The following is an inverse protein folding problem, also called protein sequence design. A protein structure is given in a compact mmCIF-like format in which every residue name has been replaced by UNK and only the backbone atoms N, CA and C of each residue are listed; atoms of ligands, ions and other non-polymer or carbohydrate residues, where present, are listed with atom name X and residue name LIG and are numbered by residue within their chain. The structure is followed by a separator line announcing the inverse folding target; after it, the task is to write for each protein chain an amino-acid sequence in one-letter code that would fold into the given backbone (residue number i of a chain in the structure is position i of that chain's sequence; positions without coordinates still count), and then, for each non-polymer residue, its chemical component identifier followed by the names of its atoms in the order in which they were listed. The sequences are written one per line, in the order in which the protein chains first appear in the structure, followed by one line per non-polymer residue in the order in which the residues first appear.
data_IF_724395825972
#
_entry.id   IF_724395825972
#
_cell.length_a   1.000
_cell.length_b   1.000
_cell.length_c   1.000
_cell.angle_alpha   90.00
_cell.angle_beta   90.00
_cell.angle_gamma   90.00
#
_symmetry.space_group_name_H-M   'P 1'
#
loop_
_entity.id
_entity.type
_entity.pdbx_description
1 polymer ?
#
# COMPACT_ATOMS: atom_id res chain seq x y z
N UNK A 1 -86.27 6.84 -4.59
CA UNK A 1 -85.10 7.71 -5.44
C UNK A 1 -83.88 7.92 -4.80
N UNK A 2 -82.91 7.38 -5.66
CA UNK A 2 -81.53 7.60 -5.14
C UNK A 2 -80.45 8.71 -5.18
N UNK A 3 -80.11 8.97 -3.79
CA UNK A 3 -79.04 10.08 -4.55
C UNK A 3 -77.38 9.23 -4.35
N UNK A 4 -76.52 9.78 -5.53
CA UNK A 4 -75.76 8.86 -5.40
C UNK A 4 -74.54 10.14 -5.24
N UNK A 5 -74.04 10.23 -3.83
CA UNK A 5 -73.06 11.17 -3.82
C UNK A 5 -71.84 10.06 -4.16
N UNK A 6 -71.26 10.35 -5.48
CA UNK A 6 -69.25 10.47 -5.80
C UNK A 6 -68.40 10.60 -4.42
N UNK A 7 -67.72 10.40 -3.62
CA UNK A 7 -66.50 11.09 -2.99
C UNK A 7 -65.35 10.19 -3.86
N UNK A 8 -64.90 10.73 -4.66
CA UNK A 8 -63.12 10.80 -4.84
C UNK A 8 -62.11 11.06 -3.50
N UNK A 9 -61.97 9.82 -3.12
CA UNK A 9 -60.57 10.24 -2.32
C UNK A 9 -59.04 10.28 -3.32
N UNK A 10 -58.24 11.65 -3.31
CA UNK A 10 -57.00 11.87 -3.77
C UNK A 10 -56.21 11.13 -3.26
N UNK A 11 -55.25 10.27 -3.39
CA UNK A 11 -54.30 9.73 -2.25
C UNK A 11 -53.51 10.68 -3.13
N UNK A 12 -52.75 11.60 -2.23
CA UNK A 12 -51.92 12.44 -2.44
C UNK A 12 -50.27 11.41 -2.04
N UNK A 13 -49.82 10.55 -2.72
CA UNK A 13 -48.39 10.23 -2.60
C UNK A 13 -47.19 11.26 -2.71
N UNK A 14 -47.04 11.46 -1.08
CA UNK A 14 -45.73 12.45 -1.15
C UNK A 14 -44.72 11.64 -1.25
N UNK A 15 -44.18 11.26 -2.56
CA UNK A 15 -42.39 11.06 -2.44
C UNK A 15 -41.75 11.95 -1.60
N UNK A 16 -41.25 11.95 -0.45
CA UNK A 16 -40.35 12.68 0.16
C UNK A 16 -39.21 12.58 -0.58
N UNK A 17 -38.64 13.43 -1.50
CA UNK A 17 -37.42 13.92 -2.39
C UNK A 17 -37.08 14.44 -0.93
N UNK A 18 -35.81 13.59 0.11
CA UNK A 18 -35.18 13.83 0.95
C UNK A 18 -34.28 15.25 0.23
N UNK A 19 -35.03 16.22 0.76
CA UNK A 19 -34.50 17.70 0.26
C UNK A 19 -33.32 17.53 0.98
N UNK A 20 -31.78 17.85 0.10
CA UNK A 20 -30.25 17.57 1.16
C UNK A 20 -30.56 19.00 1.61
N UNK A 21 -30.61 18.52 3.07
CA UNK A 21 -30.37 19.42 3.87
C UNK A 21 -28.92 19.75 4.76
N UNK A 22 -28.53 21.01 4.10
CA UNK A 22 -27.14 21.84 4.31
C UNK A 22 -27.31 22.28 6.12
N UNK A 23 -25.98 21.73 6.47
CA UNK A 23 -25.59 22.42 7.98
C UNK A 23 -24.47 22.84 8.29
N UNK A 24 -24.76 23.65 8.23
CA UNK A 24 -22.45 25.00 8.83
C UNK A 24 -22.90 25.12 9.87
N UNK A 25 -21.84 24.58 10.87
CA UNK A 25 -21.59 24.69 12.14
C UNK A 25 -21.50 26.44 12.37
N UNK A 26 -21.06 26.91 13.09
CA UNK A 26 -21.18 28.17 13.83
C UNK A 26 -19.26 28.06 13.64
N UNK A 27 -18.59 28.91 13.36
CA UNK A 27 -17.44 29.40 13.21
C UNK A 27 -16.89 29.79 14.82
N UNK A 28 -16.21 28.65 15.41
CA UNK A 28 -15.92 28.54 16.49
C UNK A 28 -13.94 29.15 16.47
N UNK A 29 -13.03 28.43 17.45
CA UNK A 29 -11.72 28.25 17.70
C UNK A 29 -11.59 27.30 16.49
N UNK A 30 -12.49 26.17 16.41
CA UNK A 30 -11.44 24.54 15.66
C UNK A 30 -11.95 25.31 13.57
N UNK A 31 -11.88 26.88 13.24
CA UNK A 31 -13.28 27.22 12.23
C UNK A 31 -14.94 27.13 12.28
N UNK A 32 -15.20 26.37 11.00
CA UNK A 32 -16.94 25.69 10.94
C UNK A 32 -16.59 24.35 10.85
N UNK A 33 -16.36 24.04 12.58
CA UNK A 33 -16.51 22.59 12.91
C UNK A 33 -17.46 21.88 13.95
N UNK A 34 -18.16 21.32 13.90
CA UNK A 34 -19.11 20.25 14.67
C UNK A 34 -17.93 19.39 15.35
N UNK A 35 -18.21 20.12 17.13
CA UNK A 35 -17.35 19.34 17.92
C UNK A 35 -18.11 18.52 18.43
N UNK A 36 -17.20 17.02 18.46
CA UNK A 36 -17.85 15.74 18.62
C UNK A 36 -17.68 15.10 20.08
N UNK A 37 -18.01 15.38 21.29
CA UNK A 37 -18.02 14.46 22.83
C UNK A 37 -18.42 13.22 22.49
N UNK A 38 -19.76 13.45 22.38
CA UNK A 38 -20.88 11.77 22.40
C UNK A 38 -21.83 11.31 20.83
N UNK A 39 -21.63 10.23 20.96
CA UNK A 39 -22.32 9.06 19.92
C UNK A 39 -24.08 10.21 19.71
N UNK A 40 -24.05 10.67 20.47
CA UNK A 40 -25.61 11.78 20.68
C UNK A 40 -25.18 13.14 19.82
N UNK A 41 -24.24 13.34 19.82
CA UNK A 41 -23.94 14.96 19.40
C UNK A 41 -24.36 14.95 17.27
N UNK A 42 -23.38 13.27 16.98
CA UNK A 42 -24.08 12.73 15.92
C UNK A 42 -25.00 12.19 15.28
N UNK A 43 -26.06 11.73 16.53
CA UNK A 43 -27.16 11.69 16.33
C UNK A 43 -28.49 12.72 16.03
N UNK A 44 -27.78 13.66 16.47
CA UNK A 44 -28.55 14.77 16.01
C UNK A 44 -28.57 15.79 15.29
N UNK A 45 -26.87 15.75 14.40
CA UNK A 45 -26.51 15.90 13.16
C UNK A 45 -27.33 15.19 11.91
N UNK A 46 -26.86 13.93 12.37
CA UNK A 46 -27.37 12.51 11.48
C UNK A 46 -29.23 12.96 11.45
N UNK A 47 -29.89 13.15 12.18
CA UNK A 47 -30.90 13.84 12.24
C UNK A 47 -31.30 15.07 11.28
N UNK A 48 -30.92 16.02 11.23
CA UNK A 48 -31.16 17.52 10.45
C UNK A 48 -30.44 17.58 9.83
N UNK A 49 -29.70 16.45 9.15
CA UNK A 49 -28.41 17.04 7.74
C UNK A 49 -28.24 15.59 7.08
N UNK A 50 -28.16 15.79 5.77
CA UNK A 50 -27.49 14.88 4.56
C UNK A 50 -26.28 15.58 4.66
N UNK A 51 -25.85 17.15 4.36
CA UNK A 51 -24.55 17.81 3.98
C UNK A 51 -23.98 18.19 5.31
N UNK A 52 -22.84 18.12 5.42
CA UNK A 52 -22.45 19.72 6.58
C UNK A 52 -21.20 19.89 5.45
N UNK A 53 -21.53 21.56 5.54
CA UNK A 53 -20.60 22.16 4.84
C UNK A 53 -19.66 22.96 6.09
N UNK A 54 -19.15 21.69 6.33
CA UNK A 54 -17.16 22.39 7.59
C UNK A 54 -16.75 21.01 7.94
N UNK A 55 -16.35 20.69 8.83
CA UNK A 55 -15.61 19.49 9.14
C UNK A 55 -16.67 19.49 10.71
N UNK A 56 -16.18 17.76 10.75
CA UNK A 56 -15.83 17.11 12.40
C UNK A 56 -14.80 17.00 12.81
N UNK A 57 -15.29 17.46 14.05
CA UNK A 57 -13.97 17.74 15.25
C UNK A 57 -14.30 16.85 16.38
N UNK A 58 -13.68 15.53 16.11
CA UNK A 58 -13.95 14.38 17.37
C UNK A 58 -12.95 15.11 18.35
N UNK A 59 -13.63 15.04 19.47
CA UNK A 59 -13.01 15.67 20.96
C UNK A 59 -11.93 14.71 21.82
N UNK A 60 -10.81 14.71 22.31
CA UNK A 60 -9.62 14.28 22.76
C UNK A 60 -10.57 12.75 23.87
N UNK A 61 -11.16 13.17 24.14
CA UNK A 61 -12.11 12.20 25.56
C UNK A 61 -12.88 11.49 25.17
N UNK A 62 -13.15 11.64 23.29
CA UNK A 62 -14.48 10.50 22.43
C UNK A 62 -13.97 9.12 23.23
N UNK A 63 -15.43 8.09 23.22
CA UNK A 63 -14.50 6.76 23.51
C UNK A 63 -15.95 6.10 22.61
N UNK A 64 -15.78 4.86 22.32
CA UNK A 64 -16.51 4.38 22.39
C UNK A 64 -16.80 4.15 20.54
N UNK A 65 -18.10 3.62 19.81
CA UNK A 65 -18.14 3.65 18.33
C UNK A 65 -18.76 4.86 18.30
N UNK A 66 -18.10 5.88 17.04
CA UNK A 66 -18.73 6.61 16.10
C UNK A 66 -19.44 6.18 15.10
N UNK A 67 -20.20 6.60 15.16
CA UNK A 67 -21.24 6.32 14.12
C UNK A 67 -22.02 7.33 13.40
N UNK A 68 -22.18 7.36 12.54
CA UNK A 68 -22.77 8.79 11.31
C UNK A 68 -23.48 8.24 10.28
N UNK A 69 -24.70 7.83 10.51
CA UNK A 69 -25.59 7.53 9.72
C UNK A 69 -25.95 8.63 8.54
N UNK A 70 -27.25 8.73 7.68
CA UNK A 70 -27.62 9.75 6.39
C UNK A 70 -27.00 11.29 6.04
N UNK A 71 -25.73 11.46 6.47
CA UNK A 71 -24.31 12.40 6.10
C UNK A 71 -23.83 11.72 4.83
N UNK A 72 -24.12 12.55 3.43
CA UNK A 72 -23.54 12.00 2.09
C UNK A 72 -22.24 12.76 1.87
N UNK A 73 -22.77 14.42 2.29
CA UNK A 73 -21.10 15.07 1.89
C UNK A 73 -20.76 15.92 3.48
N UNK A 74 -19.10 15.70 2.98
CA UNK A 74 -18.78 17.09 3.85
C UNK A 74 -17.78 17.32 3.60
N UNK A 75 -17.83 19.15 3.36
CA UNK A 75 -17.14 19.49 2.61
C UNK A 75 -15.94 20.42 2.79
N UNK A 76 -15.52 19.78 4.14
CA UNK A 76 -14.14 19.86 4.70
C UNK A 76 -13.65 18.21 4.92
N UNK A 77 -13.63 18.18 6.60
CA UNK A 77 -12.34 17.12 6.86
C UNK A 77 -13.14 16.20 8.20
N UNK A 78 -12.28 15.22 8.40
CA UNK A 78 -12.43 15.05 9.90
C UNK A 78 -11.56 15.55 10.65
N UNK A 79 -11.32 15.54 12.10
CA UNK A 79 -10.23 16.36 12.44
C UNK A 79 -10.06 16.24 14.24
N UNK A 80 -9.45 16.41 15.07
CA UNK A 80 -9.73 16.47 16.10
C UNK A 80 -9.22 17.68 16.83
N UNK A 81 -10.17 17.70 17.96
CA UNK A 81 -9.94 18.95 19.04
C UNK A 81 -8.96 18.16 19.89
N UNK A 82 -7.95 19.19 20.10
CA UNK A 82 -7.19 19.47 20.90
C UNK A 82 -7.50 20.40 22.21
N UNK A 83 -7.75 19.86 23.57
CA UNK A 83 -7.85 21.21 24.44
C UNK A 83 -6.70 21.52 24.95
N UNK A 84 -5.91 22.41 24.30
CA UNK A 84 -4.49 22.78 24.63
C UNK A 84 -3.25 21.93 24.51
N UNK A 85 -2.37 22.91 24.31
CA UNK A 85 -0.71 22.20 23.76
C UNK A 85 0.13 21.46 25.01
N UNK A 86 -0.87 20.41 25.89
CA UNK A 86 -0.54 19.95 27.19
C UNK A 86 -0.82 19.07 26.98
N UNK A 87 -1.71 18.17 26.73
CA UNK A 87 -2.02 17.13 26.43
C UNK A 87 -1.78 16.01 25.12
N UNK A 88 -1.09 14.84 25.53
CA UNK A 88 -0.86 13.83 24.07
C UNK A 88 -1.95 12.97 24.11
N UNK A 89 -3.65 13.76 24.73
CA UNK A 89 -4.39 12.61 24.73
C UNK A 89 -5.03 12.80 23.44
N UNK A 90 -5.25 11.32 22.77
CA UNK A 90 -6.56 10.81 21.98
C UNK A 90 -7.26 10.59 21.67
N UNK A 91 -8.30 11.13 21.15
CA UNK A 91 -9.77 9.76 21.14
C UNK A 91 -9.50 8.46 20.84
N UNK A 92 -10.30 7.75 21.58
CA UNK A 92 -10.44 6.45 21.71
C UNK A 92 -11.55 5.82 21.03
N UNK A 93 -12.31 5.88 20.04
CA UNK A 93 -12.81 5.28 19.40
C UNK A 93 -12.35 3.80 19.08
N UNK A 94 -13.35 3.22 18.90
CA UNK A 94 -13.34 1.52 19.06
C UNK A 94 -13.81 1.13 17.53
N UNK A 95 -14.18 2.07 17.10
CA UNK A 95 -15.07 1.91 15.24
C UNK A 95 -15.58 3.20 14.75
N UNK A 96 -15.51 3.03 13.46
CA UNK A 96 -16.00 4.22 12.97
C UNK A 96 -16.43 3.73 11.44
N UNK A 97 -18.00 3.97 11.80
CA UNK A 97 -19.05 4.07 10.58
C UNK A 97 -19.92 4.96 9.74
N UNK A 98 -19.75 5.16 9.09
CA UNK A 98 -19.78 6.06 7.92
C UNK A 98 -20.46 5.43 6.95
N UNK A 99 -21.61 4.80 6.83
CA UNK A 99 -22.66 4.50 5.94
C UNK A 99 -23.29 4.76 4.70
N UNK A 100 -23.27 6.30 4.66
CA UNK A 100 -23.97 6.92 3.85
C UNK A 100 -23.11 7.53 2.88
N UNK A 101 -21.97 8.23 3.58
CA UNK A 101 -20.71 9.58 3.07
C UNK A 101 -20.24 8.69 1.72
N UNK A 102 -20.65 9.84 0.75
CA UNK A 102 -20.10 9.91 -0.34
C UNK A 102 -18.76 10.32 -1.05
N UNK A 103 -19.02 11.68 -0.20
CA UNK A 103 -17.60 12.78 -0.51
C UNK A 103 -17.16 13.60 0.57
N UNK A 104 -16.23 13.17 0.58
CA UNK A 104 -15.45 14.15 1.69
C UNK A 104 -14.44 15.17 1.06
N UNK A 105 -14.75 16.60 1.26
CA UNK A 105 -13.61 17.87 0.36
C UNK A 105 -12.34 17.59 0.75
N UNK A 106 -11.99 17.48 2.08
CA UNK A 106 -10.61 17.27 3.16
C UNK A 106 -10.55 16.25 3.05
N UNK A 107 -9.42 15.77 4.83
CA UNK A 107 -8.75 14.68 4.72
C UNK A 107 -9.62 14.16 5.84
N UNK A 108 -8.89 12.58 5.99
CA UNK A 108 -9.61 12.01 7.02
C UNK A 108 -8.39 11.66 7.86
N UNK A 109 -8.37 12.43 9.16
CA UNK A 109 -6.72 11.91 10.04
C UNK A 109 -7.45 11.10 10.92
N UNK A 110 -7.45 9.65 11.11
CA UNK A 110 -7.32 8.95 11.91
C UNK A 110 -5.94 7.63 12.56
N UNK A 111 -5.10 8.60 12.19
CA UNK A 111 -3.65 8.23 12.54
C UNK A 111 -3.49 8.52 14.28
N UNK A 112 -2.98 7.58 14.50
CA UNK A 112 -2.70 7.25 15.98
C UNK A 112 -3.28 6.91 17.36
N UNK A 113 -5.08 6.21 16.26
CA UNK A 113 -5.70 5.96 17.31
C UNK A 113 -5.84 4.94 17.77
N UNK A 114 -5.27 4.76 18.94
CA UNK A 114 -4.20 3.11 19.42
C UNK A 114 -5.80 2.09 19.07
N UNK A 115 -6.94 2.62 19.88
CA UNK A 115 -8.07 1.55 19.80
C UNK A 115 -9.32 1.21 18.92
N UNK A 116 -9.00 1.88 17.57
CA UNK A 116 -9.48 1.93 16.13
C UNK A 116 -9.52 0.77 15.91
N UNK A 117 -10.06 -0.11 15.63
CA UNK A 117 -10.34 -1.32 15.02
C UNK A 117 -11.04 -1.81 13.68
N UNK A 118 -12.02 -1.03 13.34
CA UNK A 118 -12.58 -1.17 12.63
C UNK A 118 -12.76 0.63 11.81
N UNK A 119 -12.69 0.63 10.58
CA UNK A 119 -13.26 1.67 9.60
C UNK A 119 -14.21 1.51 8.39
N UNK A 120 -15.10 1.85 8.38
CA UNK A 120 -16.31 1.78 7.56
C UNK A 120 -16.77 3.00 6.83
N UNK A 121 -16.45 3.24 5.77
CA UNK A 121 -16.87 3.96 4.45
C UNK A 121 -17.28 3.68 3.47
N UNK A 122 -18.36 2.43 3.35
CA UNK A 122 -18.74 1.65 2.04
C UNK A 122 -19.28 2.45 0.41
N UNK A 123 -19.76 3.34 0.97
CA UNK A 123 -20.34 4.35 0.14
C UNK A 123 -19.58 5.42 -0.81
N UNK A 124 -17.95 6.04 0.52
CA UNK A 124 -17.54 6.96 0.48
C UNK A 124 -16.67 6.98 -1.33
N UNK A 125 -16.79 8.00 -2.17
CA UNK A 125 -16.16 8.13 -3.30
C UNK A 125 -15.18 8.37 -3.77
N UNK A 126 -15.15 9.86 -2.89
CA UNK A 126 -13.42 10.67 -3.46
C UNK A 126 -13.52 11.13 -1.52
N UNK A 127 -12.29 11.23 -1.62
CA UNK A 127 -11.37 12.19 -0.51
C UNK A 127 -10.63 13.47 -1.23
N UNK A 128 -10.72 14.58 -0.97
CA UNK A 128 -10.32 15.43 -1.36
C UNK A 128 -8.99 15.89 -0.90
N UNK A 129 -8.59 15.19 -0.07
CA UNK A 129 -6.87 15.44 0.40
C UNK A 129 -6.23 13.85 0.85
N UNK A 130 -6.47 13.89 2.22
CA UNK A 130 -5.31 12.93 2.81
C UNK A 130 -6.29 11.74 3.42
N UNK A 131 -6.43 10.50 3.05
CA UNK A 131 -7.01 9.49 4.27
C UNK A 131 -5.80 8.75 4.81
N UNK A 132 -6.07 9.46 6.13
CA UNK A 132 -4.53 8.61 7.10
C UNK A 132 -5.53 8.00 7.97
N UNK A 133 -5.53 6.33 7.68
CA UNK A 133 -6.34 5.91 8.19
C UNK A 133 -5.14 4.30 9.46
N UNK A 134 -5.59 4.40 10.67
CA UNK A 134 -4.68 3.35 11.51
C UNK A 134 -5.62 2.53 12.05
N UNK A 135 -6.29 1.03 11.49
CA UNK A 135 -6.82 0.34 11.83
C UNK A 135 -6.18 -0.71 12.32
N UNK A 136 -7.00 -2.00 13.46
CA UNK A 136 -5.90 -3.35 13.74
C UNK A 136 -7.42 -4.33 13.70
N UNK A 137 -8.23 -4.15 12.72
CA UNK A 137 -8.89 -5.13 12.03
C UNK A 137 -9.58 -4.76 10.61
N UNK A 138 -10.27 -4.35 10.44
CA UNK A 138 -10.86 -4.08 9.11
C UNK A 138 -11.24 -2.37 8.60
N UNK A 139 -10.69 -2.60 7.43
CA UNK A 139 -11.00 -1.35 5.93
C UNK A 139 -11.91 -1.30 5.41
N UNK A 140 -12.70 -0.52 5.36
CA UNK A 140 -13.59 -1.18 4.09
C UNK A 140 -14.11 0.46 3.71
N UNK A 141 -13.53 0.63 2.54
CA UNK A 141 -13.68 1.83 1.45
C UNK A 141 -13.74 1.37 0.16
N UNK A 142 -14.47 0.48 -0.07
CA UNK A 142 -14.74 -0.77 -1.39
C UNK A 142 -15.61 0.21 -2.74
N UNK A 143 -16.02 1.64 -2.57
CA UNK A 143 -16.61 2.54 -3.24
C UNK A 143 -15.16 3.51 -3.38
N UNK A 144 -14.43 4.21 -2.63
CA UNK A 144 -13.47 4.86 -2.94
C UNK A 144 -12.99 4.57 -4.19
N UNK A 145 -12.82 5.78 -4.98
CA UNK A 145 -12.72 5.92 -6.50
C UNK A 145 -11.42 6.72 -6.82
N UNK A 146 -11.28 7.53 -5.85
CA UNK A 146 -10.05 8.51 -6.14
C UNK A 146 -9.92 9.26 -5.04
N UNK A 147 -8.83 9.41 -4.69
CA UNK A 147 -8.26 10.36 -3.52
C UNK A 147 -6.40 11.34 -3.79
N UNK A 148 -6.07 11.80 -2.96
CA UNK A 148 -4.50 12.57 -3.26
C UNK A 148 -3.93 11.88 -2.92
N UNK A 149 -3.92 11.35 -1.71
CA UNK A 149 -3.56 10.40 -0.25
C UNK A 149 -3.95 9.93 0.15
N UNK A 150 -3.78 7.70 -0.02
CA UNK A 150 -4.15 6.95 0.94
C UNK A 150 -2.87 6.07 2.20
N UNK A 151 -3.38 6.50 2.94
CA UNK A 151 -2.19 5.84 4.01
C UNK A 151 -3.03 4.95 4.99
N UNK A 152 -2.40 3.72 4.78
CA UNK A 152 -3.52 2.53 6.21
C UNK A 152 -2.54 2.10 6.70
N UNK A 153 -2.67 2.10 8.09
CA UNK A 153 -1.11 1.18 8.73
C UNK A 153 -2.32 0.64 9.71
N UNK A 154 -1.09 -0.12 10.66
CA UNK A 154 -1.56 -1.42 11.30
C UNK A 154 -1.96 -2.42 11.19
N UNK A 155 -3.00 -3.33 12.06
CA UNK A 155 -2.79 -4.72 11.53
C UNK A 155 -4.15 -5.28 10.72
N UNK A 156 -4.62 -4.44 10.16
CA UNK A 156 -5.89 -4.79 9.11
C UNK A 156 -5.66 -6.28 8.46
N UNK A 157 -6.51 -7.16 9.10
CA UNK A 157 -6.71 -8.34 8.46
C UNK A 157 -7.69 -8.54 6.78
N UNK A 158 -8.14 -7.02 6.80
CA UNK A 158 -9.16 -7.07 5.67
C UNK A 158 -8.68 -5.20 5.26
N UNK A 159 -8.62 -5.23 4.07
CA UNK A 159 -8.73 -3.81 3.50
C UNK A 159 -9.10 -4.03 2.18
N UNK A 160 -10.28 -2.82 1.98
CA UNK A 160 -11.25 -3.42 0.78
C UNK A 160 -11.39 -1.81 0.02
N UNK A 161 -10.46 -1.94 -0.88
CA UNK A 161 -10.35 -0.76 -1.99
C UNK A 161 -10.96 -0.91 -3.53
N UNK A 162 -12.01 -2.01 -3.50
CA UNK A 162 -12.30 -2.89 -4.97
C UNK A 162 -12.46 -1.80 -6.28
N UNK A 163 -12.99 -0.46 -5.51
CA UNK A 163 -13.47 0.74 -6.94
C UNK A 163 -11.97 1.83 -7.03
N UNK A 164 -10.84 1.59 -6.06
CA UNK A 164 -9.69 2.67 -5.67
C UNK A 164 -9.22 2.43 -7.38
N UNK A 165 -9.21 3.49 -8.35
CA UNK A 165 -8.94 4.16 -9.78
C UNK A 165 -7.66 4.37 -9.73
N UNK A 166 -7.58 5.65 -8.56
CA UNK A 166 -6.37 6.73 -8.78
C UNK A 166 -6.15 6.99 -7.49
N UNK A 167 -4.75 7.05 -7.81
CA UNK A 167 -4.66 8.15 -6.34
C UNK A 167 -3.26 8.75 -6.94
N UNK A 168 -3.69 10.08 -6.63
CA UNK A 168 -2.71 11.28 -7.20
C UNK A 168 -1.54 11.20 -6.87
N UNK A 169 -1.21 11.02 -5.47
CA UNK A 169 -0.13 11.04 -4.96
C UNK A 169 0.82 10.05 -4.57
N UNK A 170 -0.02 9.16 -3.13
CA UNK A 170 0.79 8.49 -2.79
C UNK A 170 -0.38 6.96 -2.04
N UNK A 171 0.14 5.77 -2.12
CA UNK A 171 -0.97 4.72 -1.61
C UNK A 171 0.76 4.38 -0.77
N UNK A 172 0.47 4.56 0.49
CA UNK A 172 1.21 3.44 1.90
C UNK A 172 0.28 2.96 2.34
N UNK A 173 0.53 1.11 2.38
CA UNK A 173 -0.03 0.53 3.03
C UNK A 173 0.86 -0.13 4.04
N UNK A 174 0.87 -0.30 5.47
CA UNK A 174 2.03 -0.72 6.40
C UNK A 174 1.35 -1.69 7.47
N UNK A 175 1.47 -2.68 7.25
CA UNK A 175 1.14 -3.63 8.23
C UNK A 175 2.22 -4.21 9.43
N UNK A 176 3.62 -3.66 9.62
CA UNK A 176 4.70 -4.17 10.80
C UNK A 176 4.73 -2.84 11.70
N UNK A 177 5.98 -3.61 12.26
CA UNK A 177 5.89 -3.09 13.58
C UNK A 177 6.49 -1.33 13.25
N UNK A 178 7.96 -1.59 12.31
CA UNK A 178 8.51 -0.42 11.58
C UNK A 178 7.60 1.05 11.73
N UNK A 179 6.13 0.72 11.18
CA UNK A 179 5.29 1.67 10.84
C UNK A 179 4.17 2.25 11.93
N UNK A 180 4.24 1.33 12.81
CA UNK A 180 3.22 1.18 14.47
C UNK A 180 4.68 0.21 15.15
N UNK A 181 5.09 1.22 16.02
CA UNK A 181 5.59 -0.07 17.38
C UNK A 181 5.09 -0.42 18.11
N UNK A 182 3.51 -0.75 17.85
CA UNK A 182 2.88 -0.95 19.13
C UNK A 182 2.20 -2.13 18.15
N UNK A 183 2.63 -2.21 17.17
CA UNK A 183 1.88 -3.29 16.29
C UNK A 183 2.99 -4.77 16.30
N UNK A 184 2.24 -5.50 17.27
CA UNK A 184 2.70 -7.09 17.68
C UNK A 184 2.35 -8.13 16.66
N UNK A 185 1.69 -7.49 15.55
CA UNK A 185 0.96 -8.97 14.42
C UNK A 185 2.21 -9.51 13.99
N UNK A 186 1.77 -10.67 13.76
CA UNK A 186 1.91 -11.56 12.83
C UNK A 186 1.33 -12.15 11.52
N UNK A 187 0.15 -11.40 11.05
CA UNK A 187 -0.57 -11.75 9.93
C UNK A 187 -0.01 -11.44 9.08
N UNK A 188 -0.51 -12.06 7.77
CA UNK A 188 -0.33 -11.68 6.34
C UNK A 188 -1.61 -11.10 6.04
N UNK A 189 -1.24 -9.81 4.89
CA UNK A 189 -2.55 -8.91 4.33
C UNK A 189 -2.66 -9.46 3.11
N UNK A 190 -3.59 -10.08 2.64
CA UNK A 190 -3.97 -10.16 1.15
C UNK A 190 -4.36 -8.61 0.53
N UNK A 191 -3.67 -7.84 -0.36
CA UNK A 191 -4.04 -7.21 -0.97
C UNK A 191 -4.70 -7.04 -2.30
N UNK A 192 -5.73 -6.70 -2.57
CA UNK A 192 -6.04 -6.26 -4.12
C UNK A 192 -6.86 -4.92 -4.38
N UNK A 193 -6.10 -4.58 -5.59
CA UNK A 193 -6.03 -3.54 -5.96
C UNK A 193 -6.85 -3.51 -7.68
N UNK A 194 -7.89 -4.17 -7.82
CA UNK A 194 -8.37 -4.50 -9.21
C UNK A 194 -8.68 -3.16 -10.29
N UNK A 195 -9.05 -2.29 -9.64
CA UNK A 195 -9.52 -1.12 -10.55
C UNK A 195 -8.09 -0.02 -10.75
N UNK A 196 -7.51 0.08 -9.56
CA UNK A 196 -6.36 0.96 -10.27
C UNK A 196 -5.78 1.13 -11.15
N UNK A 197 -5.53 1.78 -11.89
CA UNK A 197 -4.88 2.28 -13.04
C UNK A 197 -3.86 3.42 -12.81
N UNK A 198 -3.78 4.47 -12.40
CA UNK A 198 -3.16 5.13 -11.91
C UNK A 198 -2.30 5.46 -10.74
N UNK A 199 -1.03 5.46 -10.24
CA UNK A 199 -1.31 6.01 -8.77
C UNK A 199 0.33 6.66 -9.05
N UNK A 200 0.24 7.70 -8.00
CA UNK A 200 1.19 8.58 -7.65
C UNK A 200 2.59 8.22 -7.26
N UNK A 201 2.69 7.21 -6.15
CA UNK A 201 3.88 6.61 -5.40
C UNK A 201 3.08 4.93 -4.86
N UNK A 202 3.41 3.62 -5.03
CA UNK A 202 3.18 2.91 -4.31
C UNK A 202 3.61 2.52 -3.01
N UNK A 203 3.82 2.76 -1.78
CA UNK A 203 4.75 1.70 -0.98
C UNK A 203 3.92 0.87 -0.13
N UNK A 204 4.66 -0.43 0.42
CA UNK A 204 4.10 -1.11 0.40
C UNK A 204 5.55 -1.95 1.80
N UNK A 205 4.93 -2.23 3.13
CA UNK A 205 5.67 -2.26 4.00
C UNK A 205 5.14 -3.96 4.88
N UNK A 206 5.33 -4.66 4.60
CA UNK A 206 5.42 -5.35 5.65
C UNK A 206 5.57 -7.21 5.10
N UNK A 207 3.92 -7.74 5.85
CA UNK A 207 3.84 -8.62 5.38
C UNK A 207 2.53 -9.41 4.82
N UNK A 208 2.50 -9.42 3.43
CA UNK A 208 2.00 -9.38 2.23
C UNK A 208 1.56 -11.23 2.43
N UNK A 209 0.08 -11.71 1.75
CA UNK A 209 0.43 -13.61 1.07
C UNK A 209 0.56 -12.93 -0.17
N UNK A 210 -0.58 -11.98 -1.00
CA UNK A 210 -0.58 -11.74 -2.11
C UNK A 210 -0.84 -10.33 -2.48
N UNK A 211 -0.24 -9.81 -3.69
CA UNK A 211 -0.88 -8.46 -4.54
C UNK A 211 -1.13 -8.68 -5.65
N UNK A 212 -2.59 -7.98 -6.31
CA UNK A 212 -2.89 -8.31 -7.35
C UNK A 212 -3.51 -6.28 -7.88
N UNK A 213 -3.06 -6.20 -8.82
CA UNK A 213 -2.55 -4.74 -9.40
C UNK A 213 -2.78 -4.99 -11.07
N UNK A 214 -3.57 -5.59 -11.55
CA UNK A 214 -3.95 -6.12 -12.83
C UNK A 214 -4.19 -4.85 -13.56
N UNK A 215 -4.69 -3.70 -13.39
CA UNK A 215 -4.69 -2.69 -14.27
C UNK A 215 -3.77 -1.72 -14.67
N UNK A 216 -2.74 -1.84 -13.27
CA UNK A 216 -2.03 -0.17 -13.04
C UNK A 216 -0.83 -0.33 -14.35
N UNK A 217 -1.08 0.83 -14.96
CA UNK A 217 -0.55 1.07 -16.33
C UNK A 217 0.42 2.42 -15.89
N UNK A 218 0.08 3.21 -14.84
CA UNK A 218 0.87 4.64 -14.96
C UNK A 218 1.05 4.71 -13.56
N UNK A 219 2.61 4.96 -12.88
CA UNK A 219 3.11 5.56 -11.78
C UNK A 219 4.12 7.34 -12.23
N UNK A 220 3.07 8.22 -11.49
CA UNK A 220 2.83 9.44 -12.07
C UNK A 220 3.13 10.34 -11.38
N UNK A 221 3.86 9.94 -10.10
CA UNK A 221 3.49 11.33 -8.78
C UNK A 221 4.30 12.25 -8.89
N UNK A 222 4.06 13.26 -8.02
CA UNK A 222 4.55 14.74 -8.23
C UNK A 222 5.12 14.70 -6.23
N UNK A 223 6.01 14.12 -6.11
CA UNK A 223 6.59 13.97 -4.89
C UNK A 223 8.50 13.94 -4.37
N UNK A 224 8.39 14.42 -2.97
CA UNK A 224 9.71 14.05 -2.79
C UNK A 224 10.02 12.22 -2.48
N UNK A 225 9.15 11.27 -2.87
CA UNK A 225 9.39 9.98 -2.79
C UNK A 225 10.12 9.05 -3.63
N UNK A 226 11.45 8.77 -3.05
CA UNK A 226 12.54 8.24 -3.77
C UNK A 226 12.14 6.72 -4.69
N UNK A 227 11.04 6.39 -4.11
CA UNK A 227 10.39 5.30 -4.76
C UNK A 227 9.43 5.58 -5.95
N UNK A 228 9.12 5.26 -6.69
CA UNK A 228 7.75 5.29 -7.23
C UNK A 228 7.27 3.69 -7.06
N UNK A 229 7.50 2.86 -6.86
CA UNK A 229 7.30 1.43 -5.71
C UNK A 229 8.35 0.72 -5.57
N UNK A 230 7.66 0.49 -3.78
CA UNK A 230 8.53 0.23 -3.08
C UNK A 230 7.70 -1.00 -2.64
N UNK A 231 7.99 -2.16 -2.55
CA UNK A 231 7.63 -3.19 -1.48
C UNK A 231 8.46 -3.55 -1.23
N UNK A 232 8.86 -3.59 0.32
CA UNK A 232 9.35 -4.48 1.86
C UNK A 232 8.66 -5.57 2.19
N UNK A 233 8.57 -7.06 1.85
CA UNK A 233 8.24 -7.39 2.66
C UNK A 233 9.27 -8.25 3.49
N UNK A 234 8.28 -8.45 4.71
CA UNK A 234 9.35 -8.97 5.82
C UNK A 234 9.02 -10.60 5.84
N UNK A 235 9.47 -11.57 7.05
CA UNK A 235 9.53 -12.94 6.62
C UNK A 235 8.04 -13.36 6.35
N UNK A 236 7.43 -13.97 5.47
CA UNK A 236 6.25 -14.54 5.18
C UNK A 236 6.26 -15.38 3.96
N UNK A 237 4.95 -15.95 3.31
CA UNK A 237 4.78 -17.20 2.14
C UNK A 237 5.59 -15.88 1.37
N UNK A 238 6.02 -16.81 -0.04
CA UNK A 238 6.28 -16.04 -1.40
C UNK A 238 5.21 -14.96 -1.73
N UNK A 239 5.38 -14.14 -2.71
CA UNK A 239 4.11 -13.43 -3.29
C UNK A 239 4.99 -12.98 -3.99
N UNK A 240 4.09 -13.45 -5.45
CA UNK A 240 4.10 -13.12 -6.66
C UNK A 240 3.67 -11.46 -7.37
N UNK A 241 4.60 -11.16 -7.90
CA UNK A 241 4.28 -9.64 -8.40
C UNK A 241 4.34 -9.63 -9.92
N UNK A 242 3.26 -9.35 -10.19
CA UNK A 242 2.90 -9.67 -11.86
C UNK A 242 2.10 -7.56 -11.70
N UNK A 243 2.49 -7.11 -12.71
CA UNK A 243 2.04 -5.89 -13.37
C UNK A 243 1.99 -5.93 -14.58
N UNK A 244 0.96 -6.48 -15.07
CA UNK A 244 0.66 -6.87 -16.53
C UNK A 244 0.25 -5.80 -17.64
N UNK A 245 -0.19 -4.73 -16.88
CA UNK A 245 -0.69 -3.40 -17.99
C UNK A 245 0.59 -2.48 -17.96
N UNK A 246 1.51 -2.73 -16.52
CA UNK A 246 2.47 -1.74 -16.35
C UNK A 246 3.22 -1.07 -17.91
N UNK A 247 3.00 0.30 -18.02
CA UNK A 247 3.98 0.85 -19.12
C UNK A 247 5.19 2.02 -19.03
N UNK A 248 4.50 2.77 -18.09
CA UNK A 248 4.68 4.68 -17.55
C UNK A 248 5.42 4.45 -16.20
N UNK A 249 6.49 4.59 -16.20
CA UNK A 249 6.90 4.93 -14.65
C UNK A 249 7.84 6.59 -15.06
N UNK A 250 7.59 7.54 -14.28
CA UNK A 250 7.83 9.07 -14.92
C UNK A 250 9.43 9.27 -13.98
N UNK A 251 9.34 8.47 -12.92
CA UNK A 251 10.68 8.79 -11.69
C UNK A 251 10.40 8.14 -10.68
N UNK A 252 11.94 8.12 -9.66
CA UNK A 252 11.70 7.23 -8.63
C UNK A 252 12.74 5.77 -9.07
N UNK A 253 12.52 5.05 -7.94
CA UNK A 253 13.28 3.51 -8.43
C UNK A 253 11.76 2.73 -7.92
N UNK A 254 11.89 1.42 -8.37
CA UNK A 254 11.60 0.49 -8.19
C UNK A 254 11.98 -0.82 -7.47
N UNK A 255 11.97 -0.46 -5.74
CA UNK A 255 12.44 -1.05 -5.28
C UNK A 255 11.71 -2.65 -4.61
N UNK A 256 12.04 -3.63 -4.55
CA UNK A 256 11.31 -5.09 -4.50
C UNK A 256 12.22 -5.80 -3.24
N UNK A 257 12.04 -6.20 -1.94
CA UNK A 257 12.69 -6.48 -1.34
C UNK A 257 11.97 -7.84 -0.88
N UNK A 258 11.93 -9.04 -0.43
CA UNK A 258 11.43 -9.73 0.68
C UNK A 258 11.43 -11.57 -0.29
N UNK A 259 10.03 -12.16 0.09
CA UNK A 259 10.41 -13.45 -0.20
C UNK A 259 9.44 -13.33 -1.86
N UNK A 260 10.04 -13.04 -2.59
CA UNK A 260 9.52 -12.96 -3.68
C UNK A 260 9.27 -14.28 -4.83
N UNK A 261 8.39 -14.66 -5.33
CA UNK A 261 8.08 -15.85 -6.16
C UNK A 261 8.45 -15.88 -7.22
N UNK A 262 7.24 -14.85 -7.81
CA UNK A 262 7.53 -14.48 -9.50
C UNK A 262 7.90 -12.48 -9.83
N UNK A 263 8.52 -12.21 -10.91
CA UNK A 263 8.82 -11.11 -11.06
C UNK A 263 7.98 -10.88 -12.32
N UNK A 264 6.70 -10.59 -12.65
CA UNK A 264 6.45 -10.11 -14.14
C UNK A 264 5.57 -8.90 -14.28
N UNK A 265 6.92 -7.76 -15.42
CA UNK A 265 6.33 -6.40 -15.83
C UNK A 265 6.10 -6.81 -17.70
N UNK A 266 4.98 -7.32 -18.44
CA UNK A 266 5.17 -7.98 -19.83
C UNK A 266 5.12 -6.56 -20.52
N UNK A 267 4.25 -5.79 -20.28
CA UNK A 267 3.67 -4.45 -20.84
C UNK A 267 5.35 -3.27 -20.53
N UNK A 268 5.55 -3.39 -20.22
CA UNK A 268 7.00 -2.11 -19.61
C UNK A 268 8.19 -2.52 -20.42
N UNK A 269 8.23 -2.38 -21.52
CA UNK A 269 9.45 -2.22 -22.51
C UNK A 269 10.49 -1.32 -21.96
N UNK A 270 10.59 -0.23 -21.61
CA UNK A 270 11.63 0.40 -21.34
C UNK A 270 11.34 0.67 -19.81
N UNK A 271 12.44 0.96 -19.55
CA UNK A 271 12.64 1.23 -17.85
C UNK A 271 13.63 1.96 -17.76
N UNK A 272 13.88 3.46 -17.67
CA UNK A 272 14.68 4.71 -17.42
C UNK A 272 14.96 4.65 -15.62
N UNK A 273 14.20 4.40 -14.70
CA UNK A 273 14.76 4.48 -13.74
C UNK A 273 14.83 3.21 -12.88
N UNK A 274 15.46 3.41 -11.98
CA UNK A 274 16.56 2.43 -11.04
C UNK A 274 15.36 0.99 -10.65
N UNK A 275 15.90 0.09 -11.11
CA UNK A 275 15.16 -1.58 -10.66
C UNK A 275 16.12 -1.73 -9.42
N UNK A 276 16.02 -1.95 -8.23
CA UNK A 276 16.31 -2.50 -7.17
C UNK A 276 15.59 -4.27 -6.61
N UNK A 277 16.29 -5.31 -6.88
CA UNK A 277 15.42 -6.46 -6.10
C UNK A 277 16.83 -7.07 -5.29
N UNK A 278 15.85 -7.48 -4.11
CA UNK A 278 16.35 -8.27 -3.12
C UNK A 278 15.62 -9.31 -2.88
N UNK A 279 15.93 -10.36 -3.17
CA UNK A 279 14.69 -12.28 -2.47
C UNK A 279 15.67 -12.71 -1.74
N UNK A 280 14.93 -13.30 -0.82
CA UNK A 280 15.51 -14.34 0.10
C UNK A 280 15.48 -15.77 -0.18
N UNK A 281 14.24 -15.37 -1.40
CA UNK A 281 13.88 -17.38 -2.14
C UNK A 281 14.48 -17.31 -3.10
N UNK A 282 14.56 -18.09 -3.88
CA UNK A 282 15.13 -18.28 -5.12
C UNK A 282 14.30 -18.02 -6.12
N UNK A 283 15.24 -16.92 -6.79
CA UNK A 283 14.07 -16.17 -7.84
C UNK A 283 14.70 -16.37 -9.32
N UNK A 284 13.96 -16.78 -10.43
CA UNK A 284 14.10 -16.62 -11.77
C UNK A 284 13.97 -15.03 -12.46
N UNK A 285 14.47 -14.52 -12.88
CA UNK A 285 14.66 -12.63 -13.40
C UNK A 285 14.33 -13.31 -15.14
N UNK A 286 13.29 -12.78 -15.35
CA UNK A 286 12.72 -13.23 -17.49
C UNK A 286 12.17 -11.55 -17.31
N UNK A 287 13.22 -10.67 -17.80
CA UNK A 287 12.13 -9.26 -18.14
C UNK A 287 12.21 -8.42 -19.66
N UNK A 288 11.17 -8.49 -20.03
CA UNK A 288 10.88 -7.85 -21.34
C UNK A 288 11.89 -6.28 -22.64
N UNK A 289 12.62 -6.29 -20.89
CA UNK A 289 13.27 -4.73 -21.54
C UNK A 289 13.91 -4.49 -22.29
N UNK A 290 13.49 -3.54 -23.71
CA UNK A 290 14.65 -3.38 -24.54
C UNK A 290 15.42 -2.39 -24.31
N UNK A 291 15.25 -1.71 -23.15
CA UNK A 291 16.12 -0.67 -22.76
C UNK A 291 16.07 -0.53 -21.27
N UNK A 292 17.34 -0.32 -20.37
CA UNK A 292 16.99 -0.54 -18.88
C UNK A 292 17.97 0.93 -18.50
N UNK A 293 18.06 1.82 -17.32
CA UNK A 293 18.75 2.03 -16.49
C UNK A 293 19.72 1.54 -15.66
N UNK A 294 19.96 1.80 -14.14
CA UNK A 294 20.48 0.79 -13.90
C UNK A 294 19.54 -0.38 -13.06
N UNK A 295 20.28 -1.37 -12.99
CA UNK A 295 19.28 -3.00 -12.37
C UNK A 295 20.45 -3.12 -11.01
N UNK A 296 20.03 -3.25 -10.22
CA UNK A 296 20.43 -4.20 -9.15
C UNK A 296 19.81 -5.45 -8.59
N UNK A 297 20.12 -6.62 -8.80
CA UNK A 297 19.76 -7.78 -8.29
C UNK A 297 20.15 -8.48 -7.63
N UNK A 298 20.20 -9.15 -6.55
CA UNK A 298 20.50 -9.19 -4.93
C UNK A 298 19.99 -10.72 -4.56
N UNK A 299 20.52 -11.29 -3.73
CA UNK A 299 20.21 -12.51 -2.75
C UNK A 299 20.09 -13.63 -3.26
N UNK A 300 19.08 -14.50 -3.51
CA UNK A 300 18.85 -16.41 -3.81
C UNK A 300 18.48 -16.00 -5.51
N UNK A 301 19.16 -15.52 -6.46
CA UNK A 301 18.42 -15.19 -8.21
C UNK A 301 19.38 -16.44 -8.59
N UNK A 302 18.88 -17.20 -9.11
CA UNK A 302 19.04 -18.83 -10.00
C UNK A 302 19.58 -18.07 -11.78
N UNK A 303 18.79 -17.65 -11.94
CA UNK A 303 18.79 -17.19 -13.52
C UNK A 303 18.55 -15.81 -13.62
N UNK A 304 19.41 -15.09 -14.75
CA UNK A 304 19.03 -13.81 -15.50
C UNK A 304 18.63 -13.81 -16.61
N UNK A 305 17.76 -12.84 -17.09
CA UNK A 305 17.50 -13.43 -18.89
C UNK A 305 16.51 -11.85 -19.20
N UNK A 306 17.04 -10.94 -20.20
CA UNK A 306 16.70 -10.36 -20.55
C UNK A 306 16.38 -10.22 -22.46
N UNK A 307 15.82 -11.22 -23.04
CA UNK A 307 15.84 -11.53 -24.28
C UNK A 307 15.31 -10.46 -25.52
N UNK A 308 15.53 -9.13 -25.07
CA UNK A 308 15.05 -7.83 -25.82
C UNK A 308 16.31 -6.74 -26.00
N UNK A 309 16.83 -6.96 -24.51
CA UNK A 309 17.73 -5.89 -24.23
C UNK A 309 18.23 -5.23 -25.03
N UNK A 310 18.19 -4.75 -25.52
CA UNK A 310 19.19 -3.38 -26.65
C UNK A 310 20.11 -2.44 -26.05
N UNK A 311 19.95 -1.66 -24.88
CA UNK A 311 20.90 -0.82 -23.98
C UNK A 311 20.47 -0.64 -22.69
N UNK A 312 21.09 -0.85 -21.63
CA UNK A 312 21.59 -1.14 -20.41
C UNK A 312 22.69 0.22 -20.02
N UNK A 313 21.98 0.56 -18.91
CA UNK A 313 22.97 2.01 -17.98
C UNK A 313 24.44 1.17 -17.51
N UNK A 314 23.70 -0.05 -16.61
CA UNK A 314 24.60 -0.45 -15.38
C UNK A 314 23.65 -2.01 -15.16
N UNK A 315 24.50 -3.37 -15.24
CA UNK A 315 23.44 -3.85 -14.63
C UNK A 315 24.57 -4.62 -13.25
N UNK A 316 24.21 -4.80 -11.76
CA UNK A 316 24.56 -5.34 -10.73
C UNK A 316 24.27 -6.73 -10.56
N UNK A 317 24.48 -7.64 -10.44
CA UNK A 317 24.33 -9.18 -10.09
C UNK A 317 25.21 -9.34 -8.46
N UNK A 318 24.36 -9.82 -7.71
CA UNK A 318 25.12 -10.10 -6.13
C UNK A 318 24.20 -10.97 -5.44
N UNK A 319 24.81 -12.52 -5.93
CA UNK A 319 23.64 -13.69 -5.82
C UNK A 319 24.19 -14.69 -4.69
N UNK A 320 24.07 -15.59 -4.14
CA UNK A 320 24.53 -16.74 -3.01
C UNK A 320 24.14 -17.56 -4.17
N UNK A 321 23.26 -17.76 -4.90
CA UNK A 321 22.91 -18.80 -5.92
C UNK A 321 24.07 -19.19 -6.53
N UNK A 322 23.91 -20.44 -7.66
CA UNK A 322 25.03 -20.38 -8.41
C UNK A 322 24.58 -19.89 -9.36
N UNK A 323 25.32 -18.89 -10.63
CA UNK A 323 24.65 -17.94 -11.78
C UNK A 323 25.90 -17.75 -12.30
N UNK A 324 26.30 -17.97 -13.82
CA UNK A 324 27.03 -18.61 -15.20
C UNK A 324 27.25 -16.55 -14.80
N UNK A 325 27.84 -16.37 -14.02
CA UNK A 325 28.16 -14.65 -14.35
C UNK A 325 28.96 -14.14 -16.03
N UNK A 326 29.67 -15.69 -16.44
CA UNK A 326 30.24 -15.41 -17.49
C UNK A 326 29.35 -14.81 -19.02
N UNK A 327 28.46 -16.06 -18.72
CA UNK A 327 27.49 -16.64 -19.28
C UNK A 327 26.66 -15.12 -19.90
N UNK A 328 26.19 -15.10 -18.72
CA UNK A 328 25.40 -13.73 -18.12
C UNK A 328 25.93 -12.54 -19.00
N UNK A 329 27.30 -12.08 -18.85
CA UNK A 329 28.13 -10.80 -19.05
C UNK A 329 27.83 -10.94 -20.80
N UNK A 330 28.57 -11.98 -21.42
CA UNK A 330 28.77 -12.11 -22.52
C UNK A 330 27.79 -12.27 -23.35
N UNK A 331 26.32 -12.70 -22.88
CA UNK A 331 24.76 -12.52 -23.36
C UNK A 331 24.30 -10.53 -23.42
N UNK A 332 24.52 -10.56 -22.00
CA UNK A 332 24.69 -8.60 -22.34
C UNK A 332 24.96 -8.02 -23.24
N UNK A 333 26.61 -8.23 -23.61
CA UNK A 333 27.30 -7.86 -24.49
C UNK A 333 27.09 -7.34 -26.04
N UNK A 334 26.72 -8.80 -25.97
CA UNK A 334 26.65 -9.10 -27.29
C UNK A 334 24.58 -8.51 -27.60
N UNK A 335 23.90 -8.87 -26.58
CA UNK A 335 22.68 -7.66 -27.02
C UNK A 335 22.61 -6.55 -26.81
N UNK A 336 23.47 -6.00 -26.14
CA UNK A 336 23.54 -4.37 -26.23
C UNK A 336 24.59 -3.56 -27.16
N UNK A 337 25.41 -4.56 -28.04
CA UNK A 337 26.20 -4.28 -28.83
C UNK A 337 27.41 -3.13 -28.72
N UNK A 338 27.70 -3.42 -27.26
CA UNK A 338 28.50 -2.61 -26.22
C UNK A 338 30.34 -3.11 -26.16
N UNK A 339 31.46 -2.33 -26.53
CA UNK A 339 32.45 -2.86 -25.86
C UNK A 339 33.46 -3.49 -24.55
N UNK A 340 32.67 -2.59 -24.22
CA UNK A 340 32.59 -2.18 -22.27
C UNK A 340 31.42 -2.92 -21.98
N UNK A 341 31.89 -4.11 -20.75
CA UNK A 341 30.67 -5.10 -20.47
C UNK A 341 30.23 -3.76 -19.24
N UNK A 342 28.35 -3.75 -19.09
CA UNK A 342 27.91 -2.84 -18.31
C UNK A 342 27.22 -3.86 -17.06
N UNK A 343 28.03 -4.64 -17.14
CA UNK A 343 27.73 -5.95 -16.35
C UNK A 343 28.59 -5.92 -15.10
N UNK A 344 28.30 -5.68 -13.81
CA UNK A 344 29.15 -6.89 -12.34
C UNK A 344 28.28 -7.82 -12.10
N UNK A 345 28.77 -9.07 -11.76
CA UNK A 345 28.38 -10.15 -11.24
C UNK A 345 29.17 -10.81 -10.54
N UNK A 346 28.98 -11.12 -9.44
CA UNK A 346 29.04 -11.71 -8.52
C UNK A 346 28.25 -12.92 -7.83
N UNK A 347 28.76 -14.03 -7.84
CA UNK A 347 28.14 -15.12 -7.52
C UNK A 347 28.90 -16.17 -6.38
N UNK A 348 28.48 -16.63 -4.91
CA UNK A 348 29.27 -16.60 -3.60
C UNK A 348 29.75 -18.30 -4.10
N UNK A 349 28.71 -19.07 -4.97
CA UNK A 349 28.75 -20.33 -5.67
C UNK A 349 28.98 -20.43 -6.95
N UNK A 350 29.82 -19.28 -7.90
CA UNK A 350 30.26 -19.75 -8.79
C UNK A 350 31.16 -20.77 -9.00
N UNK A 351 30.59 -22.28 -9.40
CA UNK A 351 31.41 -23.66 -9.32
C UNK A 351 32.33 -22.82 -10.66
N UNK A 352 33.19 -22.92 -10.46
CA UNK A 352 34.50 -22.91 -11.42
C UNK A 352 34.08 -23.86 -12.41
N UNK A 353 33.67 -23.97 -13.68
CA UNK A 353 33.17 -24.59 -14.35
C UNK A 353 34.51 -24.62 -14.80
N UNK A 354 35.88 -24.66 -14.46
CA UNK A 354 37.19 -25.02 -14.64
C UNK A 354 37.44 -26.17 -14.69
N UNK A 355 37.09 -26.86 -15.96
CA UNK A 355 37.93 -28.01 -16.82
C UNK A 355 38.99 -28.80 -16.13
N UNK A 356 38.63 -29.69 -14.63
CA UNK A 356 39.70 -30.32 -13.69
C UNK A 356 40.06 -31.79 -14.18
N UNK A 357 40.42 -32.07 -15.35
CA UNK A 357 40.92 -33.68 -15.44
C UNK A 357 41.47 -34.06 -14.02
N UNK A 358 40.49 -34.86 -13.08
CA UNK A 358 40.82 -35.26 -11.87
C UNK A 358 41.67 -36.58 -12.41
N UNK A 359 42.95 -36.18 -11.83
CA UNK A 359 44.08 -37.17 -12.17
C UNK A 359 44.90 -36.61 -10.77
N UNK A 360 44.23 -36.41 -9.57
CA UNK A 360 45.03 -36.65 -8.15
C UNK A 360 44.08 -36.71 -6.70
N UNK A 361 43.91 -37.83 -6.24
CA UNK A 361 43.71 -38.02 -4.84
C UNK A 361 44.51 -37.12 -3.73
N UNK A 362 43.99 -35.86 -3.36
CA UNK A 362 44.36 -35.32 -1.83
C UNK A 362 43.38 -35.48 -1.11
N UNK A 363 43.96 -36.20 0.45
CA UNK A 363 42.69 -36.28 1.01
C UNK A 363 42.77 -35.53 2.09
N UNK A 364 41.85 -34.95 2.63
CA UNK A 364 42.00 -33.90 3.81
C UNK A 364 40.97 -34.53 5.02
N UNK A 365 41.58 -34.73 5.80
CA UNK A 365 41.10 -35.22 7.35
C UNK A 365 41.06 -34.16 8.16
N UNK A 366 39.83 -33.23 8.55
CA UNK A 366 39.76 -32.14 9.53
C UNK A 366 39.22 -32.82 10.77
N UNK A 367 40.46 -32.73 11.88
CA UNK A 367 39.97 -33.04 13.15
C UNK A 367 39.18 -31.50 13.35
N UNK A 368 37.75 -32.24 14.00
CA UNK A 368 37.14 -31.04 15.07
C UNK A 368 38.06 -31.20 16.44
N UNK A 369 38.33 -30.32 16.97
CA UNK A 369 38.91 -29.79 17.78
C UNK A 369 38.07 -28.76 18.45
N UNK A 370 37.06 -29.24 19.46
CA UNK A 370 36.20 -28.47 20.37
C UNK A 370 36.64 -28.58 21.48
N UNK A 371 36.81 -27.12 22.51
CA UNK A 371 37.52 -26.39 23.51
C UNK A 371 36.33 -25.95 24.43
N UNK A 372 35.78 -26.57 25.21
CA UNK A 372 35.41 -26.09 26.64
C UNK A 372 36.12 -25.81 27.80
N UNK A 373 35.56 -24.70 28.05
CA UNK A 373 36.63 -24.05 29.20
C UNK A 373 35.40 -23.55 30.65
N UNK A 374 35.15 -24.38 31.23
CA UNK A 374 34.48 -24.06 32.43
C UNK A 374 35.74 -24.51 33.69
N UNK A 375 36.10 -23.60 34.26
CA UNK A 375 36.32 -23.44 35.40
C UNK A 375 36.41 -22.15 36.72
N UNK A 376 35.79 -22.30 37.75
CA UNK A 376 35.33 -20.81 38.97
C UNK A 376 37.05 -21.40 39.68
N UNK A 377 36.65 -20.01 40.49
CA UNK A 377 37.07 -19.74 42.10
C UNK A 377 38.25 -19.25 42.04
N UNK A 378 38.61 -17.99 42.42
CA UNK A 378 39.10 -17.73 43.90
C UNK A 378 37.39 -17.05 44.40
#
# INVERSE_FOLDING_TARGET
MSYRSTWMLLLAVVVGTAMAQICTPERGSEGESYIINHQSDLDEIAAKCTTINGSIAMSYNYTGAFHLPNIRNITKGFKWFQIIDLSSDYPKPTSINLPDLEFLGGSIWFNSLLTLKNFTAPKLKTVGSKAFIDVTQELDLRSLVESEYLTVRGDASSVRLDSLQQVRQQIQICNTDECNPNNSSRGTLDLSLPALHDVGHLLLQGRFSSLDTPKLTNITGYGSGSYSIQLRSAEGPKIDLSFPELKYIRDGSLWLEGSIGSLSMPSLTNLSVWLYVKTYDRLDINLPFEEAGTMTLGGNISSVQFPNLKSVGELQVNTAASLDCKSLEETIIKGTNTSRSPVTCHAENAASHLSLNLGAKVAFGSVVGVIVGLVMSY
#
